data_IF_935430552417
#
_entry.id   IF_935430552417
#
_cell.length_a   1.000
_cell.length_b   1.000
_cell.length_c   1.000
_cell.angle_alpha   90.00
_cell.angle_beta   90.00
_cell.angle_gamma   90.00
#
_symmetry.space_group_name_H-M   'P 1'
#
loop_
_entity.id
_entity.type
_entity.pdbx_description
1 polymer ?
#
# COMPACT_ATOMS: atom_id res chain seq x y z
N UNK A 1 -10.23 -14.29 -3.37
CA UNK A 1 -9.42 -13.13 -3.39
C UNK A 1 -9.48 -13.26 -1.80
N UNK A 2 -8.12 -13.70 -0.50
CA UNK A 2 -7.81 -12.96 0.50
C UNK A 2 -6.97 -11.68 0.54
N UNK A 3 -7.34 -10.83 1.29
CA UNK A 3 -6.87 -9.77 1.58
C UNK A 3 -6.29 -9.87 3.82
N UNK A 4 -4.89 -9.78 3.56
CA UNK A 4 -4.11 -9.80 4.75
C UNK A 4 -3.52 -8.22 5.09
N UNK A 5 -4.31 -7.72 6.30
CA UNK A 5 -3.43 -6.47 6.93
C UNK A 5 -2.49 -7.11 7.84
N UNK A 6 -1.15 -6.94 7.43
CA UNK A 6 0.07 -7.48 8.15
C UNK A 6 0.91 -6.02 9.17
N UNK A 7 1.44 -6.21 10.27
CA UNK A 7 1.74 -5.64 10.59
C UNK A 7 3.60 -4.85 10.13
N UNK A 8 3.83 -3.84 9.92
CA UNK A 8 5.30 -3.53 9.57
C UNK A 8 6.36 -4.52 10.04
N UNK A 9 6.40 -5.55 10.74
CA UNK A 9 7.39 -6.28 11.58
C UNK A 9 7.83 -7.50 10.73
N UNK A 10 9.10 -7.35 9.95
CA UNK A 10 9.22 -8.24 9.45
C UNK A 10 9.89 -9.41 10.18
N UNK A 11 10.26 -8.72 11.60
CA UNK A 11 11.00 -10.27 12.40
C UNK A 11 10.32 -11.35 13.02
N UNK A 12 8.82 -11.27 12.62
CA UNK A 12 7.85 -11.82 12.96
C UNK A 12 7.97 -13.40 12.18
N UNK A 13 8.39 -14.57 13.29
CA UNK A 13 8.99 -15.84 12.73
C UNK A 13 7.36 -16.33 11.79
N UNK A 14 7.80 -16.72 10.46
CA UNK A 14 6.48 -17.04 9.39
C UNK A 14 6.15 -15.70 8.75
N UNK A 15 6.32 -14.54 8.52
CA UNK A 15 5.99 -13.53 7.95
C UNK A 15 6.47 -13.28 6.60
N UNK A 16 7.63 -13.36 6.42
CA UNK A 16 8.63 -14.27 5.26
C UNK A 16 7.69 -15.33 4.03
N UNK A 17 7.58 -16.50 4.82
CA UNK A 17 6.78 -17.71 4.19
C UNK A 17 5.44 -16.73 3.87
N UNK A 18 4.75 -16.38 4.81
CA UNK A 18 3.53 -16.19 4.64
C UNK A 18 3.32 -15.06 3.20
N UNK A 19 3.87 -14.01 3.10
CA UNK A 19 4.75 -12.60 2.16
C UNK A 19 5.04 -13.35 0.86
N UNK A 20 5.96 -14.81 1.13
CA UNK A 20 5.95 -15.05 -0.15
C UNK A 20 4.72 -16.03 -0.41
N UNK A 21 4.15 -16.18 -0.07
CA UNK A 21 3.16 -17.52 -0.71
C UNK A 21 1.69 -16.12 -1.03
N UNK A 22 1.63 -14.86 -1.11
CA UNK A 22 0.86 -13.99 -1.81
C UNK A 22 1.01 -13.64 -3.12
N UNK A 23 0.18 -13.44 -3.81
CA UNK A 23 0.14 -13.19 -5.57
C UNK A 23 0.58 -11.58 -5.65
N UNK A 24 0.27 -10.53 -5.02
CA UNK A 24 0.89 -9.49 -4.70
C UNK A 24 0.33 -8.82 -3.39
N UNK A 25 1.87 -7.67 -2.95
CA UNK A 25 1.86 -6.75 -1.98
C UNK A 25 1.56 -5.20 -2.35
N UNK A 26 0.73 -4.76 -1.27
CA UNK A 26 0.91 -3.10 -1.38
C UNK A 26 1.42 -2.60 -0.34
N UNK A 27 2.55 -1.79 -0.39
CA UNK A 27 3.09 -1.09 0.50
C UNK A 27 2.41 0.14 0.63
N UNK A 28 1.64 0.71 1.42
CA UNK A 28 1.08 2.34 1.83
C UNK A 28 2.29 3.46 2.98
N UNK A 29 2.86 4.12 1.94
CA UNK A 29 3.77 5.01 2.07
C UNK A 29 3.18 6.68 2.33
N UNK A 30 3.94 6.84 3.60
CA UNK A 30 3.09 8.56 3.30
C UNK A 30 4.53 9.58 2.39
N UNK A 31 5.31 8.92 1.72
CA UNK A 31 6.58 10.21 1.14
C UNK A 31 7.59 10.39 2.22
N UNK A 32 7.53 9.85 3.04
CA UNK A 32 8.80 10.66 4.08
C UNK A 32 10.00 9.92 3.41
N UNK A 33 11.01 10.28 3.50
CA UNK A 33 12.29 10.07 3.59
C UNK A 33 12.68 8.69 4.13
N UNK A 34 12.09 8.16 5.63
CA UNK A 34 12.10 7.72 6.56
C UNK A 34 11.36 6.24 6.22
N UNK A 35 10.30 6.82 5.75
CA UNK A 35 8.67 5.39 5.06
C UNK A 35 9.93 4.63 3.50
N UNK A 36 10.48 5.48 2.70
CA UNK A 36 10.88 5.47 1.54
C UNK A 36 12.10 3.85 1.78
N UNK A 37 12.86 4.44 2.84
CA UNK A 37 14.11 4.18 3.05
C UNK A 37 13.84 2.44 3.85
N UNK A 38 12.68 2.57 4.67
CA UNK A 38 11.92 1.03 5.66
C UNK A 38 11.31 0.34 4.20
N UNK A 39 10.76 1.13 3.48
CA UNK A 39 10.18 0.08 2.48
C UNK A 39 11.46 -0.26 1.41
N UNK A 40 12.05 0.49 1.12
CA UNK A 40 13.53 0.09 0.06
C UNK A 40 13.91 -1.36 0.89
N UNK A 41 14.39 -1.22 2.24
CA UNK A 41 15.19 -1.59 2.79
C UNK A 41 14.31 -3.94 3.16
N UNK A 42 13.01 -2.80 2.75
CA UNK A 42 11.80 -4.73 2.80
C UNK A 42 11.49 -5.73 1.93
N UNK A 43 12.05 -4.67 1.03
CA UNK A 43 12.14 -4.81 -0.77
C UNK A 43 13.26 -5.95 -0.78
N UNK A 44 14.23 -5.56 -0.35
CA UNK A 44 15.92 -5.80 -0.53
C UNK A 44 15.34 -7.28 0.56
N UNK A 45 15.12 -7.14 1.29
CA UNK A 45 14.78 -8.76 2.51
C UNK A 45 13.92 -9.46 1.46
N UNK A 46 13.09 -9.03 1.30
CA UNK A 46 11.98 -10.15 0.50
C UNK A 46 12.59 -10.60 -0.39
N UNK A 47 13.24 -9.53 -1.19
CA UNK A 47 14.14 -10.28 -2.58
C UNK A 47 14.88 -11.35 -2.27
N UNK A 48 15.52 -11.03 -1.21
CA UNK A 48 16.96 -11.84 -0.75
C UNK A 48 16.63 -13.02 -0.20
N UNK A 49 15.41 -13.00 0.74
CA UNK A 49 14.93 -14.18 1.00
C UNK A 49 13.83 -15.12 0.21
N UNK A 50 13.13 -14.64 -0.84
CA UNK A 50 12.45 -15.22 -2.34
C UNK A 50 13.57 -16.30 -2.90
N UNK A 51 14.94 -15.42 -3.40
CA UNK A 51 16.10 -16.10 -3.88
C UNK A 51 16.49 -17.21 -2.97
N UNK A 52 16.41 -17.30 -1.57
CA UNK A 52 17.69 -18.12 -1.05
C UNK A 52 16.08 -19.40 -0.98
N UNK A 53 14.79 -18.77 -0.66
CA UNK A 53 13.86 -20.26 -0.09
C UNK A 53 13.27 -21.05 -1.78
N UNK A 54 14.12 -20.32 -3.01
CA UNK A 54 13.93 -20.95 -4.58
C UNK A 54 12.07 -20.99 -4.98
N UNK A 55 11.46 -20.29 -3.73
CA UNK A 55 9.84 -20.71 -3.81
C UNK A 55 9.27 -18.99 -3.24
N UNK A 56 8.72 -18.66 -4.13
CA UNK A 56 7.75 -17.07 -3.81
C UNK A 56 7.00 -17.26 -4.96
N UNK A 57 5.68 -17.30 -4.56
CA UNK A 57 4.51 -16.93 -5.44
C UNK A 57 4.15 -15.26 -5.75
N UNK A 58 4.64 -14.43 -5.45
CA UNK A 58 4.51 -12.81 -5.29
C UNK A 58 5.02 -12.63 -7.19
N UNK A 59 4.05 -12.02 -7.12
CA UNK A 59 4.13 -11.34 -9.01
C UNK A 59 4.09 -9.99 -9.16
N UNK A 60 3.95 -9.41 -8.04
CA UNK A 60 3.70 -7.67 -8.29
C UNK A 60 3.97 -7.10 -6.95
N UNK A 61 4.62 -5.89 -6.86
CA UNK A 61 4.64 -5.59 -5.58
C UNK A 61 4.30 -3.79 -6.16
N UNK A 62 3.66 -2.93 -4.93
CA UNK A 62 2.88 -2.08 -5.21
C UNK A 62 2.87 -0.61 -4.01
N UNK A 63 3.55 0.08 -4.49
CA UNK A 63 3.61 1.65 -3.64
C UNK A 63 2.09 1.77 -3.95
N UNK A 64 1.18 2.13 -2.81
CA UNK A 64 0.16 3.13 -2.46
C UNK A 64 0.53 4.25 -2.00
N UNK A 65 0.47 5.78 -2.25
CA UNK A 65 0.47 6.84 -1.65
C UNK A 65 -0.53 7.04 -0.67
N UNK A 66 -0.27 6.99 0.99
CA UNK A 66 -0.84 7.46 1.85
C UNK A 66 -0.68 8.49 2.56
N UNK A 67 -1.86 9.10 3.42
CA UNK A 67 -2.01 10.13 4.03
C UNK A 67 -1.01 11.03 3.58
N UNK A 68 -0.88 11.64 2.55
CA UNK A 68 0.16 12.69 1.75
C UNK A 68 -0.52 13.87 2.07
N UNK A 69 0.31 14.83 2.76
CA UNK A 69 -0.01 16.42 2.43
C UNK A 69 -0.41 16.78 1.58
N UNK A 70 -1.09 18.39 1.28
CA UNK A 70 -1.30 18.73 0.19
C UNK A 70 -0.07 19.52 -0.64
N UNK A 71 0.62 20.23 0.77
CA UNK A 71 2.14 20.72 0.48
C UNK A 71 3.40 20.15 0.33
N UNK A 72 3.05 18.50 0.44
CA UNK A 72 4.00 17.64 0.58
C UNK A 72 4.14 16.60 -0.83
N UNK A 73 2.89 17.32 -1.76
CA UNK A 73 2.66 16.09 -2.66
C UNK A 73 3.34 16.07 -3.89
N UNK A 74 4.21 16.88 -4.43
CA UNK A 74 5.07 17.07 -5.27
C UNK A 74 6.37 16.08 -5.05
N UNK A 75 6.61 16.48 -4.03
CA UNK A 75 7.75 16.06 -3.57
C UNK A 75 7.56 14.59 -2.93
N UNK A 76 6.49 14.23 -2.48
CA UNK A 76 6.07 12.82 -2.13
C UNK A 76 5.96 11.77 -3.53
N UNK A 77 5.42 12.83 -4.19
CA UNK A 77 5.43 11.80 -5.96
C UNK A 77 6.62 12.18 -6.41
N UNK A 78 7.61 12.78 -6.35
CA UNK A 78 8.86 12.48 -6.75
C UNK A 78 9.91 11.38 -6.28
N UNK A 79 9.72 11.15 -4.82
CA UNK A 79 10.61 10.23 -3.92
C UNK A 79 9.49 8.73 -4.57
N UNK A 80 8.24 9.03 -4.49
CA UNK A 80 7.96 7.34 -4.52
C UNK A 80 7.95 6.68 -6.11
N UNK A 81 8.19 7.61 -6.94
CA UNK A 81 8.75 7.26 -8.45
C UNK A 81 10.00 6.92 -8.22
N UNK A 82 10.87 7.80 -7.72
CA UNK A 82 12.51 7.00 -7.54
C UNK A 82 12.82 5.92 -7.59
N UNK A 83 11.84 5.55 -6.11
CA UNK A 83 12.07 4.46 -4.94
C UNK A 83 10.95 3.39 -6.20
N UNK A 84 10.15 3.79 -7.44
CA UNK A 84 9.48 2.64 -8.11
C UNK A 84 10.85 2.22 -9.01
N UNK A 85 11.41 3.53 -9.59
CA UNK A 85 12.12 2.65 -10.78
C UNK A 85 13.40 1.95 -10.28
N UNK A 86 13.69 2.65 -8.92
CA UNK A 86 15.10 2.11 -8.31
C UNK A 86 14.75 0.18 -8.21
N UNK A 87 13.63 -0.06 -7.86
CA UNK A 87 13.42 -1.54 -6.99
C UNK A 87 12.26 -2.60 -7.86
N UNK A 88 11.96 -2.05 -9.00
CA UNK A 88 10.96 -2.47 -9.96
C UNK A 88 9.56 -2.76 -9.83
N UNK A 89 9.58 -2.04 -8.55
CA UNK A 89 8.13 -1.73 -7.60
C UNK A 89 7.24 -0.84 -8.53
N UNK A 90 5.68 -1.10 -8.48
CA UNK A 90 4.64 -0.57 -9.38
C UNK A 90 4.27 0.65 -8.60
N UNK A 91 4.27 1.38 -9.25
CA UNK A 91 3.57 3.02 -8.52
C UNK A 91 1.85 2.38 -8.90
N UNK A 92 1.02 2.96 -7.99
CA UNK A 92 -0.25 3.17 -8.04
C UNK A 92 -0.48 3.94 -8.55
N UNK A 93 -1.64 4.43 -9.15
CA UNK A 93 -2.29 5.52 -9.83
C UNK A 93 -3.06 6.43 -8.82
N UNK A 94 -3.72 5.84 -7.88
CA UNK A 94 -4.37 6.02 -6.95
C UNK A 94 -3.74 6.90 -6.12
N UNK A 95 -4.07 7.82 -5.01
CA UNK A 95 -3.44 8.48 -3.82
C UNK A 95 -4.71 8.62 -2.79
N UNK A 96 -4.36 8.65 -1.49
CA UNK A 96 -5.06 8.94 -0.71
C UNK A 96 -4.46 9.99 0.41
N UNK A 97 -5.22 10.94 0.06
CA UNK A 97 -4.54 12.31 1.33
C UNK A 97 -4.62 12.12 2.67
N UNK A 98 -4.13 12.94 3.59
CA UNK A 98 -4.51 12.85 5.00
C UNK A 98 -5.48 13.54 5.23
N UNK A 99 -6.06 13.13 5.66
CA UNK A 99 -8.25 13.54 6.05
C UNK A 99 -8.21 13.27 7.55
N UNK A 100 -8.89 14.44 8.33
CA UNK A 100 -9.05 14.26 9.14
C UNK A 100 -10.10 13.41 9.60
N UNK A 101 -11.07 13.10 8.76
CA UNK A 101 -12.21 11.87 8.60
C UNK A 101 -11.96 10.97 9.11
N UNK A 102 -10.56 10.44 8.62
CA UNK A 102 -10.12 9.15 9.00
C UNK A 102 -9.93 8.86 10.50
N UNK A 103 -9.35 10.37 11.37
CA UNK A 103 -9.43 10.26 13.19
C UNK A 103 -10.44 9.39 14.28
N UNK A 104 -11.60 10.17 13.64
CA UNK A 104 -12.63 9.55 14.65
C UNK A 104 -12.95 7.94 14.69
N UNK A 105 -12.61 7.32 13.88
CA UNK A 105 -12.49 5.86 13.75
C UNK A 105 -12.08 5.34 15.63
N UNK A 106 -11.38 6.01 16.05
CA UNK A 106 -10.34 5.98 17.19
C UNK A 106 -11.26 6.60 18.56
N UNK A 107 -12.44 7.33 18.50
CA UNK A 107 -12.65 8.06 19.38
C UNK A 107 -14.23 7.72 19.57
N UNK A 108 -14.45 7.40 20.56
CA UNK A 108 -16.06 6.83 20.96
C UNK A 108 -17.07 7.99 20.66
N UNK A 109 -16.68 9.32 20.50
CA UNK A 109 -17.58 10.41 20.67
C UNK A 109 -17.67 11.35 19.21
N UNK A 110 -16.90 10.82 18.08
CA UNK A 110 -17.82 10.81 17.10
C UNK A 110 -17.86 9.39 15.97
N UNK A 111 -18.96 9.89 15.06
CA UNK A 111 -19.59 8.79 14.49
C UNK A 111 -18.03 8.59 13.25
N UNK A 112 -17.27 7.83 12.77
CA UNK A 112 -16.34 7.71 11.86
C UNK A 112 -16.82 7.88 10.70
N UNK A 113 -15.78 8.12 9.84
CA UNK A 113 -16.62 7.82 8.09
C UNK A 113 -15.99 6.30 7.93
N UNK A 114 -16.99 5.49 7.70
CA UNK A 114 -16.85 3.92 7.03
C UNK A 114 -16.18 4.29 5.30
N UNK A 115 -15.06 3.47 5.20
CA UNK A 115 -14.48 3.50 4.30
C UNK A 115 -14.89 2.91 3.09
N UNK A 116 -15.72 1.92 3.63
CA UNK A 116 -16.40 1.03 2.68
C UNK A 116 -17.73 1.30 2.26
N UNK A 117 -17.95 2.07 2.70
CA UNK A 117 -19.29 3.38 2.22
C UNK A 117 -19.23 4.78 2.97
N UNK A 118 -17.72 5.15 2.08
CA UNK A 118 -17.84 6.56 2.01
C UNK A 118 -19.34 7.55 1.84
N UNK A 119 -19.55 8.61 2.36
CA UNK A 119 -20.45 9.41 2.33
C UNK A 119 -20.51 10.02 0.78
N UNK A 120 -21.41 9.87 0.34
CA UNK A 120 -21.76 10.44 -1.32
C UNK A 120 -21.17 11.22 -1.56
N UNK A 121 -20.58 12.07 -2.77
CA UNK A 121 -20.35 13.66 -3.22
C UNK A 121 -18.97 13.81 -2.71
N UNK A 122 -18.61 13.71 -1.55
CA UNK A 122 -17.03 14.17 -1.28
C UNK A 122 -15.94 13.46 -1.54
N UNK A 123 -14.44 14.44 -1.60
CA UNK A 123 -13.54 13.97 -1.82
C UNK A 123 -13.19 12.93 -1.54
N UNK A 124 -12.99 12.66 -0.52
CA UNK A 124 -13.08 11.22 0.17
C UNK A 124 -13.31 9.79 0.19
N UNK A 125 -14.94 10.10 -1.00
CA UNK A 125 -15.73 9.11 -1.60
C UNK A 125 -15.13 8.92 -2.82
N UNK A 126 -14.71 9.37 -3.87
CA UNK A 126 -14.04 9.70 -5.10
C UNK A 126 -12.65 8.81 -4.44
N UNK A 127 -12.28 9.22 -3.82
CA UNK A 127 -10.60 8.76 -3.86
C UNK A 127 -10.40 7.19 -3.17
N UNK A 128 -11.39 6.84 -2.07
CA UNK A 128 -11.69 5.29 -2.00
C UNK A 128 -12.04 4.86 -3.33
N UNK A 129 -12.92 5.19 -4.12
CA UNK A 129 -13.56 4.40 -4.97
C UNK A 129 -12.66 4.60 -6.22
N UNK A 130 -12.07 5.17 -6.11
CA UNK A 130 -10.88 5.46 -7.64
C UNK A 130 -9.65 4.01 -6.95
N UNK A 131 -9.13 3.98 -5.35
CA UNK A 131 -8.74 2.83 -4.86
C UNK A 131 -9.26 1.95 -5.12
N UNK A 132 -10.46 1.84 -5.15
CA UNK A 132 -10.87 0.21 -4.81
C UNK A 132 -11.03 -0.02 -6.81
N UNK A 133 -11.56 0.60 -7.13
CA UNK A 133 -11.34 0.29 -8.70
C UNK A 133 -9.92 -0.31 -9.18
N UNK A 134 -8.97 0.38 -8.89
CA UNK A 134 -7.81 -0.19 -9.26
C UNK A 134 -7.01 -1.29 -8.43
N UNK A 135 -7.99 -1.34 -7.14
CA UNK A 135 -7.22 -2.79 -6.84
C UNK A 135 -8.37 -4.19 -7.29
N UNK A 136 -9.21 -3.90 -7.73
CA UNK A 136 -10.25 -4.33 -8.59
C UNK A 136 -9.63 -5.07 -10.11
N UNK A 137 -8.89 -4.15 -10.66
CA UNK A 137 -8.62 -4.28 -11.41
C UNK A 137 -7.77 -5.12 -11.08
N UNK A 138 -5.98 -5.00 -10.45
CA UNK A 138 -5.25 -5.76 -10.24
C UNK A 138 -5.59 -7.00 -9.69
N UNK A 139 -6.78 -7.19 -9.07
CA UNK A 139 -7.21 -7.93 -8.39
C UNK A 139 -7.52 -9.10 -9.80
N UNK A 140 -8.34 -8.82 -10.71
CA UNK A 140 -9.33 -9.56 -11.82
C UNK A 140 -7.95 -10.04 -12.87
N UNK A 141 -6.29 -9.00 -12.88
CA UNK A 141 -5.53 -9.39 -13.76
C UNK A 141 -4.61 -10.84 -12.98
N UNK A 142 -4.46 -10.33 -11.76
CA UNK A 142 -3.96 -11.58 -11.14
C UNK A 142 -4.62 -12.84 -10.87
N UNK A 143 -6.04 -13.17 -11.20
CA UNK A 143 -6.95 -14.09 -11.28
C UNK A 143 -7.28 -14.97 -12.57
N UNK A 144 -6.82 -13.80 -13.77
CA UNK A 144 -6.57 -14.17 -15.37
C UNK A 144 -5.72 -14.98 -15.92
N UNK A 145 -4.44 -14.56 -14.89
CA UNK A 145 -3.62 -15.71 -15.27
C UNK A 145 -3.17 -17.03 -14.06
#
# INVERSE_FOLDING_TARGET
CILFDLPALMRTEGTVELLSAMDAVVFPVTGSPMDMEAVRHFIDILGEQILTMGKGNIRELYLLRNMIEAWEREDADERCRTLADETGVLLMQSSLSHSRLYRPLLSERRKGVCTLFPPHGGKLSRLCIKLGNELYEILQRLCSE
#
